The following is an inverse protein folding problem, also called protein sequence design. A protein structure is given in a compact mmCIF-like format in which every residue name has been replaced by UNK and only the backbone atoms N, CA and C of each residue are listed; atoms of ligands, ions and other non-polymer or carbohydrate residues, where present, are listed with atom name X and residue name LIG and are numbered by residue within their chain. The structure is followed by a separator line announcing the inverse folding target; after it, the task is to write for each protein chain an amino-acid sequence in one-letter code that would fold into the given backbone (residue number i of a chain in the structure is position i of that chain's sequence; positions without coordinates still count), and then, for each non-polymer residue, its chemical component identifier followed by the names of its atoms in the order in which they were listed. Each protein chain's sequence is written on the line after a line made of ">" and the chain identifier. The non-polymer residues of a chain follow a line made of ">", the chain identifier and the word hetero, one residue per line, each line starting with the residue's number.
data_IF_507587129107
#
_entry.id   IF_507587129107
#
_cell.length_a   1.000
_cell.length_b   1.000
_cell.length_c   1.000
_cell.angle_alpha   90.00
_cell.angle_beta   90.00
_cell.angle_gamma   90.00
#
_symmetry.space_group_name_H-M   'P 1'
#
loop_
_entity.id
_entity.type
_entity.pdbx_description
1 polymer ?
#
# COMPACT_ATOMS: atom_id res chain seq x y z
N UNK A 1 -6.00 33.09 84.76
CA UNK A 1 -4.20 32.87 84.68
C UNK A 1 -4.06 31.37 84.79
N UNK A 2 -3.95 30.61 84.01
CA UNK A 2 -3.33 29.20 83.91
C UNK A 2 -3.13 29.03 82.64
N UNK A 3 -3.34 30.20 81.50
CA UNK A 3 -2.95 29.76 80.19
C UNK A 3 -1.36 30.47 79.91
N UNK A 4 -0.94 31.36 80.92
CA UNK A 4 0.42 32.43 80.68
C UNK A 4 1.26 31.13 81.51
N UNK A 5 1.17 30.09 82.02
CA UNK A 5 2.09 29.32 82.96
C UNK A 5 2.73 28.12 82.12
N UNK A 6 1.47 27.91 81.55
CA UNK A 6 1.41 26.69 80.50
C UNK A 6 2.01 27.26 79.01
N UNK A 7 2.21 28.33 78.39
CA UNK A 7 3.09 28.64 77.04
C UNK A 7 4.76 28.91 77.70
N UNK A 8 4.78 29.70 78.94
CA UNK A 8 6.08 29.53 78.75
C UNK A 8 7.03 28.34 79.64
N UNK A 9 6.57 27.25 80.17
CA UNK A 9 6.83 26.35 80.02
C UNK A 9 6.85 25.28 78.94
N UNK A 10 6.08 25.47 77.46
CA UNK A 10 6.41 25.26 76.46
C UNK A 10 7.48 25.62 75.54
N UNK A 11 7.79 27.10 75.78
CA UNK A 11 9.08 27.73 75.78
C UNK A 11 10.49 27.73 75.70
N UNK A 12 10.44 27.12 76.72
CA UNK A 12 12.46 26.47 77.79
C UNK A 12 12.36 24.91 76.98
N UNK A 13 11.36 24.76 76.99
CA UNK A 13 11.84 22.99 76.14
C UNK A 13 11.65 23.16 74.69
N UNK A 14 11.88 23.34 74.21
CA UNK A 14 11.89 24.05 72.74
C UNK A 14 14.25 24.19 72.98
N UNK A 15 14.22 24.87 73.71
CA UNK A 15 15.52 25.79 73.48
C UNK A 15 16.55 24.89 74.15
N UNK A 16 16.34 23.62 74.57
CA UNK A 16 17.84 23.12 75.02
C UNK A 16 17.70 21.66 74.22
N UNK A 17 17.32 21.70 72.91
CA UNK A 17 17.77 20.48 72.09
C UNK A 17 18.42 21.10 70.96
N UNK A 18 18.95 21.83 70.85
CA UNK A 18 19.91 22.69 69.87
C UNK A 18 21.19 22.04 70.37
N UNK A 19 22.14 20.87 69.88
CA UNK A 19 23.82 20.68 69.94
C UNK A 19 24.64 21.82 69.92
N UNK A 20 25.75 21.84 70.88
CA UNK A 20 26.18 20.16 71.42
C UNK A 20 27.29 19.78 70.52
N UNK A 21 28.03 20.00 70.47
CA UNK A 21 29.31 19.07 69.64
C UNK A 21 30.62 20.00 68.83
N UNK A 22 31.71 20.57 69.51
CA UNK A 22 32.97 20.53 68.87
C UNK A 22 33.26 20.60 67.85
N UNK A 23 34.09 21.71 66.75
CA UNK A 23 34.66 21.91 65.75
C UNK A 23 35.92 22.29 66.09
N UNK A 24 37.24 21.41 65.62
CA UNK A 24 38.57 21.44 65.92
C UNK A 24 39.05 22.61 64.72
N UNK A 25 40.07 23.42 65.54
CA UNK A 25 41.17 24.39 64.79
C UNK A 25 41.84 23.57 63.29
N UNK A 26 41.04 24.43 62.43
CA UNK A 26 41.62 23.99 61.08
C UNK A 26 42.24 25.25 60.24
N UNK A 27 43.09 25.30 59.74
CA UNK A 27 44.50 26.24 59.16
C UNK A 27 43.64 27.07 57.86
N UNK A 28 44.72 28.53 57.34
CA UNK A 28 44.06 28.42 56.60
C UNK A 28 44.59 28.66 54.97
N UNK A 29 43.47 28.25 54.24
CA UNK A 29 44.06 28.15 52.72
C UNK A 29 43.81 29.52 51.85
N UNK A 30 44.50 29.69 50.80
CA UNK A 30 45.12 30.60 50.51
C UNK A 30 43.97 31.72 49.39
N UNK A 31 44.23 32.82 49.09
CA UNK A 31 43.38 34.02 48.50
C UNK A 31 42.64 33.26 47.18
N UNK A 32 41.50 33.05 47.45
CA UNK A 32 40.85 33.00 46.03
C UNK A 32 41.07 33.97 44.83
N UNK A 33 41.59 33.42 43.61
CA UNK A 33 41.26 34.04 42.36
C UNK A 33 40.22 34.13 41.63
N UNK A 34 39.23 35.08 41.24
CA UNK A 34 37.69 34.66 40.46
C UNK A 34 37.87 33.96 39.42
N UNK A 35 37.96 32.62 39.65
CA UNK A 35 37.41 31.67 38.55
C UNK A 35 35.92 32.28 37.38
N UNK A 36 36.55 32.41 36.85
CA UNK A 36 35.14 32.39 35.72
C UNK A 36 34.08 31.49 35.92
N UNK A 37 32.99 31.62 36.16
CA UNK A 37 31.84 30.68 35.99
C UNK A 37 31.85 30.06 34.55
N UNK A 38 31.84 28.56 34.32
CA UNK A 38 31.70 28.15 32.93
C UNK A 38 30.45 28.33 32.22
N UNK A 39 30.32 28.65 30.83
CA UNK A 39 29.56 28.94 30.50
C UNK A 39 28.40 27.91 30.53
N UNK A 40 27.33 28.23 30.03
CA UNK A 40 25.68 26.72 30.66
C UNK A 40 26.21 26.05 28.87
N UNK A 41 26.45 24.75 29.17
CA UNK A 41 26.75 23.59 28.27
C UNK A 41 25.12 24.12 27.70
N UNK A 42 25.55 23.74 25.91
CA UNK A 42 24.64 23.84 25.23
C UNK A 42 23.33 23.16 24.98
N UNK A 43 22.38 23.16 25.85
CA UNK A 43 21.06 22.35 25.43
C UNK A 43 21.09 22.05 24.12
N UNK A 44 21.02 21.11 23.61
CA UNK A 44 20.82 20.34 22.72
C UNK A 44 19.18 20.38 22.64
N UNK A 45 18.63 21.17 21.15
CA UNK A 45 17.18 21.90 20.76
C UNK A 45 17.43 20.58 19.96
N UNK A 46 16.20 19.94 20.25
CA UNK A 46 15.57 18.60 19.38
C UNK A 46 15.55 19.48 18.06
N UNK A 47 16.15 19.56 16.84
CA UNK A 47 16.10 19.41 15.59
C UNK A 47 14.90 18.88 15.39
N UNK A 48 13.45 19.39 14.90
CA UNK A 48 12.16 18.81 14.20
C UNK A 48 13.23 17.98 12.95
N UNK A 49 13.40 17.15 13.15
CA UNK A 49 13.84 16.48 11.94
C UNK A 49 12.69 15.60 11.01
N UNK A 50 12.35 15.98 9.95
CA UNK A 50 11.03 15.70 9.25
C UNK A 50 11.21 14.21 8.81
N UNK A 51 10.29 13.34 9.05
CA UNK A 51 10.51 11.94 8.87
C UNK A 51 10.64 11.57 7.52
N UNK A 52 11.33 10.26 6.48
CA UNK A 52 11.62 10.15 5.31
C UNK A 52 10.71 9.04 4.95
N UNK A 53 10.04 8.82 3.94
CA UNK A 53 9.76 8.29 2.71
C UNK A 53 11.43 8.02 1.39
N UNK A 54 11.12 6.49 1.46
CA UNK A 54 12.01 5.95 0.41
C UNK A 54 11.60 5.29 -0.36
N UNK A 55 11.25 5.41 -1.43
CA UNK A 55 11.01 4.59 -2.79
C UNK A 55 12.16 3.74 -3.78
N UNK A 56 12.10 2.77 -3.40
CA UNK A 56 13.04 1.38 -4.51
C UNK A 56 12.06 1.69 -5.82
N UNK A 57 12.82 1.71 -6.37
CA UNK A 57 12.33 1.48 -8.23
C UNK A 57 13.84 0.92 -9.08
N UNK A 58 13.47 -0.12 -9.13
CA UNK A 58 14.29 -0.47 -10.15
C UNK A 58 14.69 0.26 -11.31
N UNK A 59 15.98 0.21 -12.44
CA UNK A 59 16.22 0.97 -12.91
C UNK A 59 15.65 0.28 -14.73
N UNK A 60 14.95 -0.67 -14.69
CA UNK A 60 14.33 -1.49 -15.34
C UNK A 60 12.95 -1.78 -15.61
N UNK A 61 11.98 -0.48 -14.81
CA UNK A 61 10.89 -0.36 -15.11
C UNK A 61 10.75 0.57 -16.14
N UNK A 62 9.41 0.81 -16.99
CA UNK A 62 9.38 1.74 -17.90
C UNK A 62 8.50 2.72 -17.50
N UNK A 63 9.21 3.68 -18.20
CA UNK A 63 8.77 5.33 -18.47
C UNK A 63 7.76 5.88 -17.75
N UNK A 64 6.42 5.51 -18.47
CA UNK A 64 5.07 5.88 -17.43
C UNK A 64 4.62 5.44 -16.43
N UNK A 65 5.28 3.94 -16.22
CA UNK A 65 4.68 3.54 -14.86
C UNK A 65 5.82 3.91 -13.62
N UNK A 66 6.96 3.96 -13.97
CA UNK A 66 7.98 4.57 -12.86
C UNK A 66 7.33 5.91 -12.75
N UNK A 67 6.94 6.88 -13.68
CA UNK A 67 6.59 8.34 -13.33
C UNK A 67 4.96 8.14 -12.71
N UNK A 68 4.22 7.56 -12.89
CA UNK A 68 2.95 7.24 -11.64
C UNK A 68 3.53 7.12 -10.94
N UNK A 69 4.38 5.92 -10.30
CA UNK A 69 4.42 5.54 -9.05
C UNK A 69 5.39 6.40 -8.24
N UNK A 70 6.44 7.21 -9.13
CA UNK A 70 7.24 8.18 -8.41
C UNK A 70 6.47 9.73 -7.90
N UNK A 71 5.60 10.09 -9.15
CA UNK A 71 4.04 11.06 -8.79
C UNK A 71 3.21 10.82 -7.84
N UNK A 72 2.74 9.12 -7.65
CA UNK A 72 1.89 8.80 -6.25
C UNK A 72 2.55 8.88 -5.16
N UNK A 73 3.94 8.43 -4.87
CA UNK A 73 4.30 8.25 -3.84
C UNK A 73 4.71 9.76 -3.30
N UNK A 74 5.06 10.45 -4.02
CA UNK A 74 5.57 11.74 -3.60
C UNK A 74 4.30 12.49 -3.43
N UNK A 75 3.49 12.57 -4.38
CA UNK A 75 2.10 13.31 -3.46
C UNK A 75 1.42 12.73 -2.09
N UNK A 76 1.58 11.72 -1.83
CA UNK A 76 1.20 10.85 -0.37
C UNK A 76 2.14 11.68 0.71
N UNK A 77 3.59 11.56 0.06
CA UNK A 77 4.94 12.00 1.29
C UNK A 77 4.40 13.29 1.49
N UNK A 78 4.06 14.10 0.59
CA UNK A 78 4.01 15.79 0.72
C UNK A 78 3.23 15.98 1.23
N UNK A 79 1.99 15.40 1.27
CA UNK A 79 0.65 15.31 1.82
C UNK A 79 0.78 14.70 3.67
N UNK A 80 1.80 14.28 3.77
CA UNK A 80 1.86 13.60 5.11
C UNK A 80 3.43 14.51 5.90
N UNK A 81 3.75 15.07 5.25
CA UNK A 81 5.28 16.05 5.75
C UNK A 81 5.95 15.35 5.71
N UNK A 82 6.37 14.12 4.96
CA UNK A 82 7.55 13.67 4.54
C UNK A 82 8.25 14.14 3.52
N UNK A 83 9.90 13.55 3.95
CA UNK A 83 10.56 13.86 2.77
C UNK A 83 10.71 12.88 1.82
N UNK A 84 10.94 13.10 0.65
CA UNK A 84 10.88 11.87 -0.51
C UNK A 84 11.69 11.61 -1.11
N UNK A 85 12.34 10.58 -1.01
CA UNK A 85 13.77 10.09 -1.91
C UNK A 85 13.12 9.01 -2.66
N UNK A 86 13.93 8.82 -3.93
CA UNK A 86 13.94 7.77 -4.94
C UNK A 86 15.46 6.89 -5.17
N UNK A 87 15.84 5.69 -4.94
CA UNK A 87 16.56 5.08 -5.23
C UNK A 87 16.20 3.79 -6.04
N UNK A 88 17.56 2.95 -6.84
CA UNK A 88 17.17 1.60 -7.31
C UNK A 88 17.16 0.52 -6.38
N UNK A 89 17.85 0.72 -5.33
CA UNK A 89 17.93 -0.36 -3.91
C UNK A 89 18.02 0.41 -2.65
N UNK A 90 17.92 -0.95 -1.73
CA UNK A 90 17.78 -0.56 -0.25
C UNK A 90 19.85 -0.95 0.09
N UNK A 91 20.13 0.20 0.42
CA UNK A 91 21.41 -0.12 1.25
C UNK A 91 21.48 -0.34 2.97
N UNK A 92 22.51 -0.78 3.26
CA UNK A 92 22.27 -0.72 4.74
C UNK A 92 22.51 0.74 5.39
N UNK A 93 23.06 1.84 4.71
CA UNK A 93 23.20 3.18 5.36
C UNK A 93 22.14 3.86 5.12
N UNK A 94 21.05 3.43 4.09
CA UNK A 94 19.96 4.12 4.03
C UNK A 94 18.76 4.08 4.98
N UNK A 95 19.28 2.53 5.72
CA UNK A 95 18.65 2.26 6.97
C UNK A 95 19.19 2.58 8.28
N UNK A 96 20.36 3.40 8.31
CA UNK A 96 20.98 3.92 9.58
C UNK A 96 20.40 5.72 9.59
N UNK A 97 19.59 5.83 8.66
CA UNK A 97 18.78 7.18 8.65
C UNK A 97 17.74 7.31 9.96
N UNK A 98 17.68 8.05 11.20
CA UNK A 98 17.14 7.95 11.93
C UNK A 98 15.37 8.65 11.90
N UNK A 99 15.55 9.33 10.60
CA UNK A 99 14.65 9.75 9.98
C UNK A 99 13.42 8.54 8.97
N UNK A 100 14.09 8.22 8.66
CA UNK A 100 13.45 6.76 7.46
C UNK A 100 12.42 6.36 8.89
N UNK A 101 11.38 6.21 8.47
CA UNK A 101 9.90 5.98 8.60
C UNK A 101 9.29 5.26 7.99
N UNK A 102 9.12 4.90 6.22
CA UNK A 102 8.87 4.13 5.36
C UNK A 102 9.75 3.88 4.35
N UNK A 103 9.63 2.68 3.84
CA UNK A 103 10.31 2.42 2.63
C UNK A 103 9.59 1.72 1.53
N UNK A 104 9.28 2.02 0.40
CA UNK A 104 8.52 1.47 -0.19
C UNK A 104 8.89 0.91 -1.39
N UNK A 105 8.58 -0.39 -1.75
CA UNK A 105 9.48 -1.52 -2.42
C UNK A 105 8.58 -2.14 -3.68
N UNK A 106 9.31 -1.74 -5.31
CA UNK A 106 8.73 -2.29 -6.16
C UNK A 106 9.29 -4.00 -6.49
N UNK A 107 8.65 -4.83 -7.09
CA UNK A 107 9.34 -5.51 -7.83
C UNK A 107 10.62 -5.22 -8.78
N UNK A 108 11.81 -5.86 -8.84
CA UNK A 108 11.68 -7.16 -8.05
C UNK A 108 12.39 -6.91 -6.86
N UNK A 109 11.99 -8.10 -5.64
CA UNK A 109 12.52 -7.55 -4.58
C UNK A 109 13.56 -7.61 -3.95
N UNK A 110 14.00 -6.25 -3.32
CA UNK A 110 15.16 -5.61 -3.03
C UNK A 110 15.63 -6.73 -1.48
N UNK A 111 14.92 -7.82 -1.00
CA UNK A 111 15.22 -8.24 0.38
C UNK A 111 14.33 -8.02 0.87
N UNK A 112 13.49 -7.51 1.25
CA UNK A 112 12.47 -6.52 1.73
C UNK A 112 12.10 -7.18 3.43
N UNK A 113 12.54 -7.98 3.43
CA UNK A 113 12.34 -9.06 4.46
C UNK A 113 13.13 -9.05 5.31
N UNK A 114 14.30 -9.41 4.92
CA UNK A 114 15.65 -9.22 5.68
C UNK A 114 16.08 -7.56 5.88
N UNK A 115 16.11 -6.66 5.60
CA UNK A 115 16.04 -5.43 5.90
C UNK A 115 14.84 -5.20 6.60
N UNK A 116 13.55 -5.48 6.66
CA UNK A 116 12.26 -5.26 7.89
C UNK A 116 13.40 -5.93 9.29
N UNK A 117 13.65 -7.05 9.17
CA UNK A 117 14.53 -7.94 10.47
C UNK A 117 15.20 -6.74 11.45
N UNK A 118 16.14 -6.11 10.09
CA UNK A 118 17.36 -5.05 11.01
C UNK A 118 16.66 -3.57 11.31
N UNK A 119 15.50 -3.00 10.95
CA UNK A 119 15.37 -2.28 11.13
C UNK A 119 13.75 -1.99 11.43
N UNK A 120 13.40 -2.19 12.88
CA UNK A 120 11.91 -2.51 13.75
C UNK A 120 11.17 -1.44 13.59
N UNK A 121 12.22 -0.12 13.51
CA UNK A 121 11.44 1.21 13.50
C UNK A 121 11.34 1.87 12.04
N UNK A 122 11.24 1.09 11.09
CA UNK A 122 11.27 1.59 9.65
C UNK A 122 9.78 0.30 9.06
N UNK A 123 8.69 1.36 8.56
CA UNK A 123 8.09 0.61 8.24
C UNK A 123 8.12 0.49 6.45
N UNK A 124 7.69 -1.26 5.94
CA UNK A 124 8.29 -1.60 5.16
C UNK A 124 6.93 -2.02 4.07
N UNK A 125 6.48 -1.43 2.74
CA UNK A 125 5.50 -1.74 2.35
C UNK A 125 5.93 -2.39 0.90
N UNK A 126 5.82 -3.65 0.51
CA UNK A 126 6.06 -4.61 -0.62
C UNK A 126 5.07 -4.03 -1.54
N UNK A 127 5.23 -3.72 -2.76
CA UNK A 127 3.89 -3.54 -4.14
C UNK A 127 4.72 -4.27 -4.89
N UNK A 128 3.20 -5.18 -5.10
CA UNK A 128 3.27 -6.07 -6.32
C UNK A 128 4.50 -7.03 -6.07
N UNK A 129 4.79 -7.26 -5.28
CA UNK A 129 6.32 -8.58 -4.82
C UNK A 129 5.56 -9.85 -4.37
N UNK A 130 5.52 -10.67 -5.09
CA UNK A 130 5.06 -12.05 -5.35
C UNK A 130 5.84 -12.79 -3.45
N UNK A 131 4.71 -13.82 -2.93
CA UNK A 131 5.38 -14.72 -1.94
C UNK A 131 6.35 -14.15 -0.71
N UNK A 132 5.51 -12.46 -1.00
CA UNK A 132 6.25 -11.58 0.68
C UNK A 132 4.87 -12.21 1.41
N UNK A 133 4.85 -12.79 2.63
CA UNK A 133 4.07 -12.63 3.58
C UNK A 133 4.07 -11.48 4.75
N UNK A 134 2.92 -10.49 4.90
CA UNK A 134 2.87 -9.37 5.52
C UNK A 134 3.20 -9.90 7.18
N UNK A 135 3.86 -8.96 7.78
CA UNK A 135 3.80 -9.43 9.70
C UNK A 135 5.10 -8.20 9.78
N UNK A 136 5.06 -8.34 11.30
CA UNK A 136 5.32 -7.13 12.22
C UNK A 136 5.48 -5.95 11.06
N UNK A 137 6.81 -5.59 11.21
CA UNK A 137 7.02 -4.07 10.36
C UNK A 137 6.73 -4.16 8.60
N UNK A 138 6.06 -5.45 7.94
CA UNK A 138 6.24 -5.94 6.73
C UNK A 138 4.74 -5.16 6.29
N UNK A 139 3.79 -4.72 5.19
CA UNK A 139 2.94 -4.42 5.11
C UNK A 139 2.98 -5.10 3.21
N UNK A 140 1.85 -5.39 3.04
CA UNK A 140 2.01 -5.94 1.78
C UNK A 140 0.85 -5.64 0.82
N UNK A 141 1.32 -4.95 -0.69
CA UNK A 141 0.15 -4.45 -1.38
C UNK A 141 0.42 -6.09 -2.35
N UNK A 142 -0.52 -6.87 -2.49
CA UNK A 142 -0.49 -7.83 -3.42
C UNK A 142 -0.31 -7.38 -4.57
N UNK A 143 -0.26 -7.80 -5.89
CA UNK A 143 -0.77 -7.61 -6.67
C UNK A 143 -2.22 -8.03 -7.18
N UNK A 144 -2.86 -7.01 -8.09
CA UNK A 144 -4.50 -7.49 -7.98
C UNK A 144 -4.55 -9.11 -8.58
N UNK A 145 -4.93 -10.04 -7.63
CA UNK A 145 -4.95 -11.22 -8.16
C UNK A 145 -6.08 -11.62 -8.59
N UNK A 146 -7.17 -10.81 -8.06
CA UNK A 146 -9.05 -10.43 -7.78
C UNK A 146 -9.24 -10.82 -9.51
N UNK A 147 -8.80 -10.98 -10.31
CA UNK A 147 -9.02 -10.80 -11.88
C UNK A 147 -11.12 -11.20 -11.88
N UNK A 148 -11.16 -11.69 -10.54
CA UNK A 148 -12.89 -12.18 -10.61
C UNK A 148 -13.64 -10.73 -10.40
N UNK A 149 -12.99 -9.74 -9.97
CA UNK A 149 -14.17 -8.70 -9.26
C UNK A 149 -14.34 -7.58 -10.86
N UNK A 150 -13.08 -7.21 -11.68
CA UNK A 150 -13.38 -6.80 -12.90
C UNK A 150 -14.17 -7.43 -13.61
N UNK A 151 -13.93 -8.50 -13.91
CA UNK A 151 -15.05 -10.03 -14.92
C UNK A 151 -16.23 -9.79 -13.82
N UNK A 152 -16.67 -9.89 -12.48
CA UNK A 152 -17.88 -10.22 -11.96
C UNK A 152 -18.61 -8.77 -12.69
N UNK A 153 -17.87 -7.21 -12.40
CA UNK A 153 -18.40 -5.99 -12.57
C UNK A 153 -18.98 -5.82 -13.99
N UNK A 154 -18.10 -6.20 -14.52
CA UNK A 154 -18.30 -6.68 -16.34
C UNK A 154 -19.34 -7.44 -16.99
N UNK A 155 -19.43 -8.39 -16.02
CA UNK A 155 -20.54 -9.37 -16.48
C UNK A 155 -22.08 -8.39 -16.48
N UNK A 156 -22.07 -8.00 -14.55
CA UNK A 156 -23.44 -7.39 -14.60
C UNK A 156 -23.47 -5.86 -14.71
N UNK A 157 -22.55 -5.19 -15.43
CA UNK A 157 -22.53 -3.48 -16.19
C UNK A 157 -23.09 -4.21 -17.89
N UNK A 158 -22.26 -5.09 -18.36
CA UNK A 158 -22.89 -5.77 -19.59
C UNK A 158 -24.81 -5.91 -19.96
N UNK A 159 -24.79 -7.06 -18.73
CA UNK A 159 -26.25 -7.25 -18.56
C UNK A 159 -27.14 -6.35 -18.51
N UNK A 160 -26.41 -5.54 -17.60
CA UNK A 160 -27.74 -4.12 -17.69
C UNK A 160 -27.37 -2.90 -18.69
N UNK A 161 -26.70 -3.04 -19.88
CA UNK A 161 -26.15 -2.05 -20.49
C UNK A 161 -27.26 -2.94 -22.15
N UNK A 162 -26.87 -4.59 -21.91
CA UNK A 162 -27.19 -5.25 -23.13
C UNK A 162 -28.78 -5.53 -23.10
N UNK A 163 -29.60 -5.29 -24.50
CA UNK A 163 -30.82 -6.04 -24.34
C UNK A 163 -30.98 -7.03 -24.77
N UNK A 164 -32.01 -7.90 -24.51
CA UNK A 164 -31.59 -9.37 -24.53
C UNK A 164 -30.74 -10.17 -23.83
N UNK A 165 -29.76 -9.35 -23.09
CA UNK A 165 -28.62 -10.15 -22.22
C UNK A 165 -27.38 -10.54 -23.35
N UNK A 166 -27.44 -10.39 -24.57
CA UNK A 166 -26.62 -11.01 -25.29
C UNK A 166 -25.40 -10.60 -25.50
N UNK A 167 -24.53 -11.40 -23.88
CA UNK A 167 -23.29 -10.72 -23.72
C UNK A 167 -22.49 -11.99 -23.52
N UNK A 168 -20.91 -11.71 -23.61
CA UNK A 168 -20.30 -13.16 -23.48
C UNK A 168 -18.83 -12.52 -23.08
N UNK A 169 -18.11 -13.77 -23.03
CA UNK A 169 -16.14 -13.33 -22.71
C UNK A 169 -15.54 -13.98 -23.23
N UNK A 170 -14.29 -13.58 -23.54
CA UNK A 170 -13.01 -14.26 -24.02
C UNK A 170 -12.02 -14.26 -23.30
N UNK A 171 -11.72 -15.43 -23.34
CA UNK A 171 -10.44 -15.62 -22.41
C UNK A 171 -9.20 -16.65 -22.23
N UNK A 172 -8.53 -17.33 -22.32
CA UNK A 172 -7.24 -18.00 -22.34
C UNK A 172 -7.61 -19.39 -21.87
N UNK A 173 -7.60 -20.06 -22.64
CA UNK A 173 -7.83 -22.04 -22.07
C UNK A 173 -6.58 -21.78 -21.68
N UNK A 174 -6.20 -23.24 -20.35
CA UNK A 174 -5.55 -23.11 -19.42
C UNK A 174 -4.75 -22.40 -18.14
N UNK A 175 -5.80 -21.40 -18.11
CA UNK A 175 -5.36 -20.40 -17.12
C UNK A 175 -6.71 -20.45 -15.89
N UNK A 176 -5.73 -20.90 -14.75
CA UNK A 176 -7.48 -21.15 -13.60
C UNK A 176 -7.44 -19.56 -13.21
N UNK A 177 -6.83 -18.18 -13.38
CA UNK A 177 -7.83 -17.42 -13.05
C UNK A 177 -8.66 -16.94 -14.09
N UNK A 178 -8.36 -16.95 -15.53
CA UNK A 178 -9.53 -16.78 -16.39
C UNK A 178 -10.45 -17.89 -16.27
N UNK A 179 -10.49 -19.25 -15.85
CA UNK A 179 -11.45 -19.52 -15.82
C UNK A 179 -12.29 -19.35 -14.26
N UNK A 180 -11.87 -18.72 -13.53
CA UNK A 180 -12.80 -18.05 -12.18
C UNK A 180 -12.74 -17.25 -12.55
N UNK A 181 -12.41 -16.09 -13.36
CA UNK A 181 -12.36 -14.84 -13.81
C UNK A 181 -14.32 -15.08 -15.04
N UNK A 182 -14.28 -16.09 -15.77
CA UNK A 182 -15.14 -16.55 -16.27
C UNK A 182 -16.53 -17.06 -15.61
N UNK A 183 -16.40 -17.70 -14.62
CA UNK A 183 -17.45 -17.88 -13.34
C UNK A 183 -17.80 -16.39 -12.73
N UNK A 184 -16.41 -16.10 -12.56
CA UNK A 184 -17.24 -14.21 -11.67
C UNK A 184 -18.10 -13.57 -12.80
N UNK A 185 -17.64 -13.31 -14.05
CA UNK A 185 -18.48 -12.73 -15.10
C UNK A 185 -19.69 -13.45 -15.17
N UNK A 186 -20.01 -14.79 -15.28
CA UNK A 186 -21.02 -15.30 -15.49
C UNK A 186 -22.32 -14.99 -13.99
N UNK A 187 -21.22 -14.96 -13.19
CA UNK A 187 -22.24 -14.60 -11.81
C UNK A 187 -22.97 -13.27 -11.55
N UNK A 188 -21.57 -12.11 -12.57
CA UNK A 188 -21.93 -11.14 -12.41
C UNK A 188 -23.34 -10.73 -13.39
N UNK A 189 -23.23 -11.69 -14.26
CA UNK A 189 -24.78 -11.61 -15.54
C UNK A 189 -25.75 -11.47 -14.92
N UNK A 190 -25.93 -13.13 -14.48
CA UNK A 190 -27.10 -13.68 -13.65
C UNK A 190 -27.50 -12.88 -12.09
N UNK A 191 -26.47 -11.91 -11.42
CA UNK A 191 -26.47 -11.06 -10.77
C UNK A 191 -27.21 -9.94 -10.81
N UNK A 192 -27.39 -9.50 -12.43
CA UNK A 192 -28.60 -8.69 -13.07
C UNK A 192 -29.56 -8.88 -13.28
N UNK A 193 -29.25 -10.26 -14.45
CA UNK A 193 -30.76 -10.73 -15.06
C UNK A 193 -31.28 -12.17 -14.61
N UNK A 194 -30.99 -12.54 -13.48
CA UNK A 194 -31.41 -13.62 -13.22
C UNK A 194 -31.12 -14.95 -13.72
N UNK A 195 -31.54 -15.14 -14.65
CA UNK A 195 -31.33 -16.23 -15.88
C UNK A 195 -31.33 -15.89 -17.27
N UNK A 196 -31.11 -15.24 -17.44
CA UNK A 196 -30.21 -14.29 -18.77
C UNK A 196 -31.27 -14.60 -19.71
N UNK A 197 -32.19 -14.94 -20.27
CA UNK A 197 -33.75 -15.08 -20.83
C UNK A 197 -33.80 -13.70 -21.63
N UNK A 198 -33.57 -13.88 -22.51
CA UNK A 198 -34.60 -12.82 -23.67
C UNK A 198 -35.95 -12.65 -23.75
N UNK A 199 -36.60 -11.92 -23.96
CA UNK A 199 -38.15 -11.55 -25.08
C UNK A 199 -38.32 -12.52 -25.69
N UNK A 200 -37.53 -12.75 -26.90
CA UNK A 200 -37.29 -13.67 -28.13
C UNK A 200 -37.02 -14.69 -27.64
N UNK A 201 -37.24 -15.92 -28.14
CA UNK A 201 -36.84 -17.54 -28.26
C UNK A 201 -35.60 -17.32 -29.20
N UNK A 202 -34.07 -17.24 -28.46
CA UNK A 202 -32.92 -17.30 -29.08
C UNK A 202 -32.31 -19.13 -28.70
N UNK A 203 -32.19 -19.50 -29.61
CA UNK A 203 -31.34 -21.31 -29.71
C UNK A 203 -29.97 -20.90 -28.49
N UNK A 204 -29.25 -19.62 -28.29
CA UNK A 204 -28.21 -19.31 -27.90
C UNK A 204 -28.49 -18.85 -26.34
N UNK A 205 -27.88 -19.44 -25.69
CA UNK A 205 -27.99 -19.19 -24.17
C UNK A 205 -27.06 -18.58 -23.72
N UNK A 206 -27.04 -17.14 -23.15
CA UNK A 206 -26.03 -16.02 -22.96
C UNK A 206 -26.19 -16.13 -20.89
N UNK A 207 -24.97 -15.54 -20.48
CA UNK A 207 -23.42 -15.49 -21.42
C UNK A 207 -23.12 -16.25 -21.99
N UNK A 208 -22.58 -16.11 -23.00
CA UNK A 208 -22.08 -16.68 -23.56
C UNK A 208 -19.87 -17.24 -23.71
N UNK A 209 -19.54 -17.89 -23.79
CA UNK A 209 -17.62 -17.96 -23.58
C UNK A 209 -17.21 -18.86 -24.30
N UNK A 210 -16.25 -18.02 -24.97
CA UNK A 210 -14.93 -18.56 -25.91
C UNK A 210 -13.93 -18.45 -25.44
N UNK A 211 -12.96 -19.55 -25.27
CA UNK A 211 -11.42 -20.16 -24.91
C UNK A 211 -11.08 -19.81 -26.27
N UNK A 212 -9.82 -19.08 -26.15
CA UNK A 212 -8.25 -19.03 -26.99
C UNK A 212 -7.80 -19.78 -26.62
N UNK A 213 -7.08 -20.98 -27.42
CA UNK A 213 -5.76 -21.46 -26.87
C UNK A 213 -4.81 -20.70 -26.03
N UNK A 214 -3.91 -21.36 -25.38
CA UNK A 214 -3.18 -20.75 -24.27
C UNK A 214 -1.48 -20.33 -25.97
N UNK A 215 -1.93 -20.95 -26.96
CA UNK A 215 -0.23 -20.68 -28.22
C UNK A 215 -0.78 -20.43 -29.34
N UNK A 216 -2.23 -19.67 -29.40
CA UNK A 216 -2.71 -19.18 -30.86
C UNK A 216 -2.30 -17.90 -30.57
N UNK A 217 -1.59 -17.43 -32.09
CA UNK A 217 -1.17 -16.36 -32.50
C UNK A 217 -2.29 -15.11 -32.74
N UNK A 218 -1.76 -14.42 -31.27
CA UNK A 218 -2.89 -13.10 -31.99
C UNK A 218 -3.38 -12.38 -32.70
N UNK A 219 -2.64 -12.59 -33.90
CA UNK A 219 -3.53 -12.09 -35.44
C UNK A 219 -4.77 -12.92 -35.27
N UNK A 220 -4.98 -14.21 -35.10
CA UNK A 220 -5.80 -14.96 -35.12
C UNK A 220 -7.25 -14.64 -34.19
N UNK A 221 -6.94 -13.77 -33.10
CA UNK A 221 -8.18 -13.68 -32.02
C UNK A 221 -8.96 -13.08 -32.31
N UNK A 222 -9.51 -11.94 -33.50
CA UNK A 222 -10.22 -11.71 -34.41
C UNK A 222 -11.38 -12.48 -34.94
N UNK A 223 -10.87 -13.94 -35.07
CA UNK A 223 -11.96 -14.70 -35.35
C UNK A 223 -12.49 -15.54 -34.55
N UNK A 224 -11.79 -15.48 -33.21
CA UNK A 224 -12.77 -15.80 -31.94
C UNK A 224 -13.81 -15.04 -31.43
N UNK A 225 -13.53 -13.87 -31.56
CA UNK A 225 -14.17 -12.64 -31.30
C UNK A 225 -15.22 -13.13 -32.57
N UNK A 226 -15.13 -13.30 -33.16
CA UNK A 226 -16.52 -13.22 -34.87
C UNK A 226 -17.17 -14.43 -34.19
N UNK A 227 -16.98 -15.35 -33.62
CA UNK A 227 -17.89 -16.41 -33.68
C UNK A 227 -18.64 -15.89 -32.78
N UNK A 228 -18.29 -14.94 -31.65
CA UNK A 228 -19.16 -14.77 -30.25
C UNK A 228 -20.14 -13.64 -31.22
N UNK A 229 -19.64 -12.89 -31.47
CA UNK A 229 -20.30 -11.38 -32.47
C UNK A 229 -20.93 -11.98 -33.67
N UNK A 230 -20.80 -12.46 -34.73
CA UNK A 230 -21.52 -13.19 -35.73
C UNK A 230 -22.15 -14.07 -35.90
N UNK A 231 -21.60 -15.65 -35.28
CA UNK A 231 -22.37 -16.39 -35.09
C UNK A 231 -23.69 -16.44 -34.01
N UNK A 232 -22.74 -16.19 -32.47
CA UNK A 232 -23.84 -16.13 -31.53
C UNK A 232 -24.45 -14.75 -31.62
N UNK A 233 -23.89 -13.74 -32.22
CA UNK A 233 -25.03 -12.66 -31.88
C UNK A 233 -24.99 -11.60 -31.10
N UNK A 234 -23.77 -11.78 -30.17
CA UNK A 234 -23.25 -11.30 -28.76
C UNK A 234 -23.13 -9.87 -29.16
N UNK A 235 -23.55 -8.83 -28.31
CA UNK A 235 -23.82 -7.59 -28.27
C UNK A 235 -22.89 -7.23 -27.30
N UNK A 236 -22.07 -7.11 -26.30
CA UNK A 236 -21.45 -6.73 -25.42
C UNK A 236 -20.40 -7.90 -24.97
N UNK A 237 -19.17 -7.82 -24.89
CA UNK A 237 -18.07 -8.93 -25.15
C UNK A 237 -17.30 -7.89 -23.95
N UNK A 238 -16.95 -8.96 -23.25
CA UNK A 238 -14.76 -8.92 -22.29
C UNK A 238 -14.75 -9.79 -22.18
N UNK A 239 -13.25 -9.04 -22.60
CA UNK A 239 -11.83 -9.23 -23.27
C UNK A 239 -10.78 -9.72 -21.94
N UNK A 240 -10.34 -10.96 -21.49
CA UNK A 240 -9.75 -11.20 -20.56
C UNK A 240 -8.87 -10.11 -20.52
N UNK A 241 -7.86 -9.57 -19.87
CA UNK A 241 -6.88 -8.74 -19.27
C UNK A 241 -5.50 -8.99 -20.25
N UNK A 242 -5.55 -10.67 -20.45
CA UNK A 242 -4.01 -10.99 -20.86
C UNK A 242 -4.50 -11.14 -22.74
N UNK A 243 -5.44 -11.44 -22.82
CA UNK A 243 -6.13 -11.32 -24.41
C UNK A 243 -5.91 -9.69 -24.54
N UNK A 244 -5.84 -8.59 -23.94
CA UNK A 244 -6.82 -7.23 -24.52
C UNK A 244 -4.92 -6.33 -24.85
N UNK A 245 -4.74 -6.88 -25.75
CA UNK A 245 -4.14 -5.85 -26.67
C UNK A 245 -4.41 -5.04 -27.58
N UNK A 246 -3.62 -4.25 -27.72
CA UNK A 246 -4.38 -2.31 -27.90
C UNK A 246 -5.03 -2.58 -29.77
N UNK A 247 -4.77 -3.62 -30.58
CA UNK A 247 -4.83 -3.55 -31.93
C UNK A 247 -6.20 -4.88 -31.96
N UNK A 248 -5.85 -5.76 -31.14
CA UNK A 248 -7.38 -6.71 -30.82
C UNK A 248 -8.52 -5.77 -30.50
N UNK A 249 -8.16 -4.96 -29.09
CA UNK A 249 -9.80 -4.21 -28.50
C UNK A 249 -9.70 -3.36 -29.71
N UNK A 250 -8.73 -2.86 -30.70
CA UNK A 250 -9.26 -1.76 -32.04
C UNK A 250 -10.37 -2.40 -32.78
N UNK A 251 -9.90 -3.88 -33.07
CA UNK A 251 -10.65 -5.02 -34.03
C UNK A 251 -11.97 -4.88 -33.67
N UNK A 252 -12.32 -5.43 -32.63
CA UNK A 252 -13.61 -5.38 -31.69
C UNK A 252 -14.26 -4.68 -31.63
N UNK A 253 -13.78 -3.44 -31.20
CA UNK A 253 -14.12 -2.01 -31.12
C UNK A 253 -15.23 -1.73 -32.53
N UNK A 254 -14.47 -2.11 -33.30
CA UNK A 254 -14.74 -1.64 -35.04
C UNK A 254 -16.13 -2.45 -35.35
N UNK A 255 -16.00 -3.60 -34.56
CA UNK A 255 -17.81 -4.30 -34.55
C UNK A 255 -18.89 -3.66 -34.58
N UNK A 256 -18.78 -2.99 -33.62
CA UNK A 256 -20.12 -1.98 -33.01
C UNK A 256 -20.75 -2.84 -32.42
N UNK A 257 -19.72 -3.40 -31.38
CA UNK A 257 -20.31 -4.37 -30.51
C UNK A 257 -19.60 -3.21 -28.91
N UNK A 258 -20.46 -3.38 -27.56
CA UNK A 258 -20.09 -2.92 -26.89
C UNK A 258 -18.94 -3.77 -25.75
N UNK A 259 -17.62 -3.26 -25.47
CA UNK A 259 -16.30 -3.56 -25.24
C UNK A 259 -16.01 -3.12 -23.91
N UNK A 260 -15.55 -4.41 -22.70
CA UNK A 260 -14.82 -3.95 -22.00
C UNK A 260 -13.78 -4.62 -21.57
N UNK A 261 -11.90 -4.37 -21.89
CA UNK A 261 -11.22 -4.80 -22.12
C UNK A 261 -9.64 -4.41 -21.90
#
# INVERSE_FOLDING_TARGET
>A
MRVKQFFFIFLTIVILTACGGDELTEVPPPTVVPSHTPPPTATTIPTLSTPLALLILPANIDQPTSDLYQKTVYDLALASGFRFQVRNGITPQDLADPNLKVVIALPPDPGVVNYAATAPNVQFLAVNIPDITAGGNVSVLAPNTQDELPAFLAGYTLAMLIDEYRVGMLYPEGNPAATNAAAAFENGAHYYCGLCDGIYIDPIEYPTFQAIPANEDPAKFGGYASILITEQRVAGLYIYPSLASDDFLSYVGSQGVYLIG
#
